data_IF_165868622493
#
_entry.id   IF_165868622493
#
_cell.length_a   1.000
_cell.length_b   1.000
_cell.length_c   1.000
_cell.angle_alpha   90.00
_cell.angle_beta   90.00
_cell.angle_gamma   90.00
#
_symmetry.space_group_name_H-M   'P 1'
#
loop_
_entity.id
_entity.type
_entity.pdbx_description
1 polymer ?
#
# COMPACT_ATOMS: atom_id res chain seq x y z
N UNK A 1 2.37 -7.08 5.08
CA UNK A 1 1.92 -5.40 5.16
C UNK A 1 2.88 -4.80 3.93
N UNK A 2 2.17 -3.75 3.37
CA UNK A 2 2.70 -3.20 2.34
C UNK A 2 2.40 -2.06 2.93
N UNK A 3 3.42 -0.76 3.07
CA UNK A 3 3.57 0.25 3.36
C UNK A 3 4.25 1.45 2.58
N UNK A 4 3.03 2.48 2.69
CA UNK A 4 3.62 3.98 2.11
C UNK A 4 3.66 4.96 3.10
N UNK A 5 4.82 5.55 3.00
CA UNK A 5 4.70 7.01 3.64
C UNK A 5 4.86 8.16 3.38
N UNK A 6 4.23 9.09 3.84
CA UNK A 6 3.80 10.61 3.35
C UNK A 6 4.75 11.50 3.99
N UNK A 7 5.18 12.44 3.92
CA UNK A 7 5.72 13.66 4.37
C UNK A 7 5.30 14.64 4.31
N UNK A 8 5.34 15.44 5.20
CA UNK A 8 4.71 17.28 5.23
C UNK A 8 3.32 16.99 4.37
N UNK A 9 2.64 17.46 3.64
CA UNK A 9 1.79 17.98 3.01
C UNK A 9 1.48 16.79 1.54
N UNK A 10 2.43 15.73 1.65
CA UNK A 10 2.10 14.67 0.89
C UNK A 10 1.21 14.34 1.34
N UNK A 11 0.49 13.85 -0.02
CA UNK A 11 -0.88 12.46 0.08
C UNK A 11 -1.01 11.29 -0.70
N UNK A 12 -1.92 10.72 -0.49
CA UNK A 12 -1.94 9.57 -1.42
C UNK A 12 -2.43 9.92 -2.95
N UNK A 13 -2.17 9.68 -3.94
CA UNK A 13 -2.72 10.22 -5.23
C UNK A 13 -4.47 9.06 -5.54
N UNK A 14 -5.00 9.93 -5.32
CA UNK A 14 -6.61 9.21 -5.47
C UNK A 14 -6.76 9.29 -6.91
N UNK A 15 -6.22 9.73 -7.95
CA UNK A 15 -6.31 9.66 -9.54
C UNK A 15 -5.93 8.70 -9.63
N UNK A 16 -4.76 7.87 -9.24
CA UNK A 16 -4.16 6.58 -9.64
C UNK A 16 -4.67 5.66 -8.90
N UNK A 17 -5.31 6.03 -7.95
CA UNK A 17 -6.11 4.64 -6.85
C UNK A 17 -4.64 4.38 -5.84
N UNK A 18 -3.47 5.28 -5.29
CA UNK A 18 -2.57 4.98 -5.00
C UNK A 18 -2.71 4.00 -3.56
N UNK A 19 -1.98 2.81 -3.49
CA UNK A 19 -2.34 2.02 -2.10
C UNK A 19 -3.86 0.89 -2.65
N UNK A 20 -4.74 1.12 -3.88
CA UNK A 20 -5.82 0.12 -4.14
C UNK A 20 -4.97 -1.14 -4.73
N UNK A 21 -5.77 -2.32 -5.11
CA UNK A 21 -5.55 -2.97 -5.66
C UNK A 21 -4.72 -3.38 -6.88
N UNK A 22 -5.32 -3.08 -7.34
CA UNK A 22 -5.11 -2.04 -9.28
C UNK A 22 -3.43 -1.73 -8.90
N UNK A 23 -3.71 -0.44 -8.17
CA UNK A 23 -1.96 -0.31 -8.36
C UNK A 23 -0.80 -1.37 -7.59
N UNK A 24 -1.22 -2.02 -6.55
CA UNK A 24 -0.71 -2.78 -5.63
C UNK A 24 -0.41 -4.37 -7.13
N UNK A 25 -1.44 -4.07 -7.87
CA UNK A 25 -0.66 -5.44 -8.35
C UNK A 25 0.33 -4.96 -9.66
N UNK A 26 0.22 -3.67 -10.24
CA UNK A 26 0.97 -3.61 -11.14
C UNK A 26 2.82 -3.14 -10.78
N UNK A 27 2.43 -2.96 -9.59
CA UNK A 27 3.72 -2.76 -8.56
C UNK A 27 4.01 -4.09 -8.15
N UNK A 28 3.82 -5.13 -7.91
CA UNK A 28 4.08 -6.37 -7.92
C UNK A 28 4.68 -7.18 -8.90
N UNK A 29 4.13 -6.99 -10.21
CA UNK A 29 4.35 -7.82 -11.08
C UNK A 29 5.56 -6.78 -12.08
N UNK A 30 5.75 -5.53 -11.86
CA UNK A 30 7.12 -4.48 -12.07
C UNK A 30 8.18 -5.03 -11.48
N UNK A 31 8.49 -5.09 -10.40
CA UNK A 31 9.92 -5.37 -9.56
C UNK A 31 9.74 -7.19 -9.48
N UNK A 32 8.75 -8.05 -9.73
CA UNK A 32 8.92 -9.62 -9.77
C UNK A 32 9.05 -10.01 -10.69
N UNK A 33 7.89 -9.54 -12.02
CA UNK A 33 7.49 -10.22 -12.81
C UNK A 33 8.20 -11.08 -13.93
N UNK A 34 9.92 -10.51 -14.13
CA UNK A 34 10.45 -11.23 -14.65
C UNK A 34 11.84 -12.05 -13.85
N UNK A 35 11.59 -11.76 -12.82
CA UNK A 35 12.50 -12.15 -11.51
C UNK A 35 12.30 -13.35 -10.70
N UNK A 36 11.45 -12.90 -9.91
CA UNK A 36 11.37 -14.20 -9.71
C UNK A 36 9.34 -14.37 -9.44
N UNK A 37 8.92 -15.38 -10.33
CA UNK A 37 7.11 -15.69 -10.97
C UNK A 37 6.76 -16.03 -9.96
N UNK A 38 7.07 -16.98 -8.84
CA UNK A 38 6.50 -17.48 -7.99
C UNK A 38 6.41 -16.67 -6.87
N UNK A 39 7.55 -16.01 -6.52
CA UNK A 39 7.12 -14.80 -5.26
C UNK A 39 6.23 -13.73 -5.45
N UNK A 40 5.94 -13.43 -6.80
CA UNK A 40 5.23 -12.80 -7.01
C UNK A 40 3.39 -13.09 -7.31
N UNK A 41 3.26 -14.32 -7.46
CA UNK A 41 1.94 -15.10 -7.46
C UNK A 41 1.83 -15.22 -5.95
N UNK A 42 2.10 -15.76 -4.83
CA UNK A 42 2.40 -15.75 -3.91
C UNK A 42 1.70 -14.47 -2.89
N UNK A 43 2.89 -13.53 -3.47
CA UNK A 43 1.77 -12.30 -2.62
C UNK A 43 1.24 -11.76 -3.38
N UNK A 44 0.65 -11.66 -4.87
CA UNK A 44 -0.45 -11.33 -5.63
C UNK A 44 -1.74 -11.86 -4.69
N UNK A 45 -1.29 -13.43 -4.52
CA UNK A 45 -2.94 -14.38 -4.27
C UNK A 45 -2.87 -13.60 -2.67
N UNK A 46 -2.13 -13.39 -1.67
CA UNK A 46 -2.35 -13.27 -0.58
C UNK A 46 -2.69 -12.19 -0.57
N UNK A 47 -2.78 -10.66 -1.25
CA UNK A 47 -3.47 -9.64 -1.20
C UNK A 47 -4.76 -9.31 -2.12
N UNK A 48 -4.91 -10.46 -2.67
CA UNK A 48 -6.21 -10.95 -2.86
C UNK A 48 -7.24 -11.21 -1.98
N UNK A 49 -6.61 -12.48 -1.57
CA UNK A 49 -7.20 -13.32 -0.46
C UNK A 49 -7.53 -12.35 0.88
N UNK A 50 -6.59 -10.86 0.77
CA UNK A 50 -6.91 -9.44 1.76
C UNK A 50 -6.00 -10.07 3.29
N UNK A 51 -5.08 -11.22 3.07
CA UNK A 51 -4.04 -11.81 3.82
C UNK A 51 -2.69 -10.42 4.15
N UNK A 52 -2.74 -9.30 3.24
CA UNK A 52 -1.87 -8.18 3.16
C UNK A 52 -2.53 -6.64 3.75
N UNK A 53 -2.13 -6.53 5.09
CA UNK A 53 -2.22 -5.18 5.46
C UNK A 53 -1.60 -3.90 4.42
N UNK A 54 -2.16 -2.91 4.52
CA UNK A 54 -2.18 -1.52 3.57
C UNK A 54 -2.00 -0.47 4.58
N UNK A 55 -0.70 0.07 4.85
CA UNK A 55 -0.56 0.66 5.60
C UNK A 55 -0.10 1.99 4.96
N UNK A 56 -0.78 2.94 5.42
CA UNK A 56 -0.22 4.57 5.34
C UNK A 56 -0.13 5.03 6.30
N UNK A 57 1.54 5.83 6.35
CA UNK A 57 2.62 6.49 7.31
C UNK A 57 2.47 7.51 7.09
N UNK A 58 1.76 8.34 7.84
CA UNK A 58 1.86 9.85 7.77
C UNK A 58 2.89 10.76 8.24
N UNK A 59 3.99 11.44 8.01
CA UNK A 59 4.95 12.74 8.94
C UNK A 59 4.39 13.34 8.70
N UNK A 60 3.98 14.27 10.10
CA UNK A 60 3.91 15.72 9.43
C UNK A 60 5.30 16.36 9.84
N UNK A 61 4.89 18.06 9.33
CA UNK A 61 6.55 18.54 9.57
C UNK A 61 7.38 18.97 11.01
N UNK A 62 6.49 18.69 11.86
CA UNK A 62 7.15 18.55 12.75
C UNK A 62 7.46 17.31 13.40
N UNK A 63 7.55 16.49 12.56
CA UNK A 63 7.87 15.02 12.95
C UNK A 63 7.27 13.74 13.64
N UNK A 64 6.24 13.92 13.94
CA UNK A 64 4.57 13.30 14.04
C UNK A 64 4.50 12.27 13.05
N UNK A 65 4.57 11.09 13.57
CA UNK A 65 3.87 9.97 12.78
C UNK A 65 2.23 9.46 13.55
N UNK A 66 1.77 9.34 12.28
CA UNK A 66 0.16 8.90 12.50
C UNK A 66 0.24 7.75 11.23
N UNK A 67 -0.03 6.59 11.71
CA UNK A 67 -0.42 5.23 10.49
C UNK A 67 -1.62 4.96 10.76
N UNK A 68 -2.01 4.76 9.31
CA UNK A 68 -3.96 4.34 9.53
C UNK A 68 -3.39 3.02 8.56
N UNK A 69 -4.42 2.71 8.93
CA UNK A 69 -5.06 0.97 7.66
C UNK A 69 -5.35 1.99 6.43
N UNK A 70 -5.18 1.05 5.48
CA UNK A 70 -6.26 1.17 4.04
C UNK A 70 -7.02 -0.19 3.90
N UNK A 71 -8.26 0.38 3.15
CA UNK A 71 -8.82 -0.93 1.88
C UNK A 71 -8.41 -0.83 0.86
N UNK A 72 -9.13 -1.95 0.28
CA UNK A 72 -8.81 -2.08 -0.72
C UNK A 72 -8.49 -1.36 -2.24
N UNK A 73 -9.60 -0.30 -1.76
CA UNK A 73 -9.50 1.30 -2.67
C UNK A 73 -8.14 2.17 -2.23
N UNK A 74 -7.80 1.99 -1.44
CA UNK A 74 -6.59 2.92 -0.82
C UNK A 74 -6.99 4.05 0.08
N UNK A 75 -8.58 3.45 1.18
CA UNK A 75 -9.22 5.05 1.45
C UNK A 75 -8.51 4.32 2.96
N UNK A 76 -8.58 5.37 3.94
CA UNK A 76 -8.44 4.63 5.35
C UNK A 76 -9.41 4.47 5.89
N UNK A 77 -9.31 3.84 6.46
CA UNK A 77 -10.17 2.87 7.38
C UNK A 77 -10.48 2.92 9.10
N UNK A 78 -9.22 3.46 9.29
CA UNK A 78 -9.26 3.55 10.94
C UNK A 78 -7.33 3.76 11.30
N UNK A 79 -7.33 3.73 12.04
CA UNK A 79 -5.74 4.28 12.92
C UNK A 79 -4.97 2.11 12.46
N UNK A 80 -4.12 2.34 12.41
CA UNK A 80 -3.09 1.16 12.44
C UNK A 80 -2.46 1.41 14.10
N UNK A 81 -2.71 0.61 14.78
CA UNK A 81 -2.57 0.37 15.99
C UNK A 81 -1.26 -1.34 16.34
#
# INVERSE_FOLDING_TARGET
MIVESKYGSSKLNKKTGQMGNDWLEDRIKKQFGGKDPKKMKDILDSLRNGEVDRVLSEIDTNGNVTTYKLDKLGNVIGNWK
#
